data_IF_028689207755
#
_entry.id   IF_028689207755
#
_cell.length_a   1.000
_cell.length_b   1.000
_cell.length_c   1.000
_cell.angle_alpha   90.00
_cell.angle_beta   90.00
_cell.angle_gamma   90.00
#
_symmetry.space_group_name_H-M   'P 1'
#
loop_
_entity.id
_entity.type
_entity.pdbx_description
1 polymer ?
#
# COMPACT_ATOMS: atom_id res chain seq x y z
N UNK A 1 3.32 -19.83 6.37
CA UNK A 1 1.67 -18.72 6.83
C UNK A 1 1.54 -20.19 8.22
N UNK A 2 1.81 -19.66 9.41
CA UNK A 2 1.75 -20.64 10.74
C UNK A 2 0.48 -20.04 11.21
N UNK A 3 -0.08 -18.81 11.20
CA UNK A 3 -0.83 -18.02 11.80
C UNK A 3 -1.52 -17.08 11.21
N UNK A 4 -1.99 -16.88 9.99
CA UNK A 4 -2.37 -16.13 8.92
C UNK A 4 -3.61 -14.74 10.02
N UNK A 5 -3.68 -14.23 9.24
CA UNK A 5 -4.82 -13.32 10.23
C UNK A 5 -6.38 -13.29 9.47
N UNK A 6 -7.37 -12.48 9.84
CA UNK A 6 -8.54 -12.51 9.92
C UNK A 6 -8.79 -12.38 7.74
N UNK A 7 -7.81 -11.22 8.04
CA UNK A 7 -7.93 -10.70 6.32
C UNK A 7 -6.94 -11.11 5.74
N UNK A 8 -6.32 -12.23 5.52
CA UNK A 8 -5.05 -13.07 4.61
C UNK A 8 -5.71 -13.11 3.36
N UNK A 9 -5.31 -13.10 2.25
CA UNK A 9 -5.54 -13.17 0.76
C UNK A 9 -4.48 -13.63 0.26
N UNK A 10 -4.80 -14.97 -0.22
CA UNK A 10 -3.72 -15.54 -1.12
C UNK A 10 -3.99 -15.25 -2.43
N UNK A 11 -3.38 -14.51 -3.42
CA UNK A 11 -3.27 -13.72 -4.66
C UNK A 11 -2.41 -15.35 -5.65
N UNK A 12 -2.08 -15.83 -5.11
CA UNK A 12 -1.28 -17.34 -6.73
C UNK A 12 -2.48 -18.37 -6.14
N UNK A 13 -3.04 -18.56 -7.81
CA UNK A 13 -3.96 -19.62 -8.01
C UNK A 13 -3.54 -20.38 -7.39
N UNK A 14 -4.29 -21.45 -7.03
CA UNK A 14 -4.04 -23.13 -6.49
C UNK A 14 -3.22 -24.09 -7.80
N UNK A 15 -2.35 -24.57 -7.33
CA UNK A 15 -1.23 -24.83 -8.34
C UNK A 15 -0.69 -24.43 -8.99
N UNK A 16 -0.34 -23.30 -9.10
CA UNK A 16 1.06 -22.73 -9.65
C UNK A 16 1.76 -22.50 -8.49
N UNK A 17 3.34 -22.26 -9.54
CA UNK A 17 4.17 -22.06 -8.45
C UNK A 17 4.53 -21.05 -7.72
N UNK A 18 5.26 -21.12 -6.81
CA UNK A 18 5.42 -20.21 -5.62
C UNK A 18 4.17 -19.92 -4.91
N UNK A 19 4.14 -18.54 -4.07
CA UNK A 19 2.87 -18.29 -3.31
C UNK A 19 3.27 -16.78 -3.09
N UNK A 20 2.38 -16.01 -3.51
CA UNK A 20 2.25 -14.72 -3.42
C UNK A 20 0.91 -14.49 -2.07
N UNK A 21 1.09 -14.22 -0.98
CA UNK A 21 -0.28 -13.96 -0.09
C UNK A 21 0.12 -12.47 0.53
N UNK A 22 -1.20 -11.62 0.81
CA UNK A 22 -0.97 -10.71 1.49
C UNK A 22 -1.76 -10.72 2.82
N UNK A 23 -1.44 -10.09 3.91
CA UNK A 23 -2.14 -9.97 5.24
C UNK A 23 -2.13 -8.59 5.74
N UNK A 24 -3.48 -8.02 6.49
CA UNK A 24 -3.48 -6.92 6.57
C UNK A 24 -3.65 -6.72 8.44
N UNK A 25 -3.84 -5.63 8.78
CA UNK A 25 -3.56 -4.80 9.93
C UNK A 25 -2.88 -6.01 11.02
N UNK A 26 -1.66 -6.02 11.02
CA UNK A 26 -0.32 -6.50 11.76
C UNK A 26 -0.72 -6.30 12.97
N UNK A 27 -0.38 -4.23 12.89
CA UNK A 27 -0.49 -3.68 14.03
C UNK A 27 -1.67 -4.05 15.21
N UNK A 28 -2.50 -4.15 14.89
CA UNK A 28 -3.79 -4.60 16.02
C UNK A 28 -3.36 -6.19 16.62
N UNK A 29 -2.73 -7.04 16.28
CA UNK A 29 -2.77 -8.54 16.35
C UNK A 29 -1.21 -8.66 16.89
N UNK A 30 -0.02 -7.91 16.19
CA UNK A 30 1.53 -8.36 16.74
C UNK A 30 2.09 -7.23 17.30
N UNK A 31 2.60 -7.63 18.98
CA UNK A 31 3.42 -6.37 19.63
C UNK A 31 4.05 -5.71 18.47
N UNK A 32 4.68 -5.97 17.87
CA UNK A 32 6.55 -5.58 16.91
C UNK A 32 5.58 -5.02 16.29
N UNK A 33 4.35 -4.91 15.21
CA UNK A 33 3.67 -4.07 14.74
C UNK A 33 3.57 -3.15 15.22
N UNK A 34 2.39 -3.47 16.22
CA UNK A 34 2.29 -2.43 17.13
C UNK A 34 3.48 -1.18 17.54
N UNK A 35 4.04 -1.69 18.60
CA UNK A 35 5.27 -1.23 18.61
C UNK A 35 6.32 -0.09 17.83
N UNK A 36 6.00 -0.86 16.50
CA UNK A 36 6.62 0.26 15.39
C UNK A 36 5.70 1.45 15.06
N UNK A 37 4.31 1.09 15.31
CA UNK A 37 3.54 2.46 14.49
C UNK A 37 3.46 3.87 16.34
N UNK A 38 3.47 2.66 17.59
CA UNK A 38 3.27 4.02 18.49
C UNK A 38 4.16 4.28 18.72
N UNK A 39 6.23 3.94 18.89
CA UNK A 39 7.06 4.14 19.25
C UNK A 39 8.28 4.21 18.36
N UNK A 40 8.11 3.58 17.22
CA UNK A 40 9.02 4.18 16.06
C UNK A 40 9.09 5.26 15.89
N UNK A 41 10.48 5.89 15.36
CA UNK A 41 10.60 6.95 14.69
C UNK A 41 9.76 7.58 13.11
N UNK A 42 9.13 5.76 13.05
CA UNK A 42 8.44 5.75 11.54
C UNK A 42 6.98 7.14 11.41
N UNK A 43 6.52 7.66 12.82
CA UNK A 43 5.36 9.11 12.79
C UNK A 43 6.35 10.05 12.88
N UNK A 44 7.10 10.37 12.95
CA UNK A 44 7.94 11.35 12.93
C UNK A 44 8.04 12.01 11.71
N UNK A 45 9.05 10.86 11.12
CA UNK A 45 9.14 10.75 9.40
C UNK A 45 8.31 11.18 8.61
N UNK A 46 6.96 10.44 8.79
CA UNK A 46 5.50 10.37 8.58
C UNK A 46 5.45 12.05 8.16
N UNK A 47 5.17 12.53 9.53
CA UNK A 47 4.49 13.72 10.37
C UNK A 47 5.57 14.71 8.77
N UNK A 48 7.08 15.06 8.95
CA UNK A 48 7.81 15.80 8.16
C UNK A 48 7.82 15.60 6.60
N UNK A 49 7.63 14.46 5.97
CA UNK A 49 7.27 13.84 4.68
C UNK A 49 6.05 14.61 4.45
N UNK A 50 4.71 14.14 5.13
CA UNK A 50 3.71 15.16 4.63
C UNK A 50 3.42 16.62 4.98
N UNK A 51 4.52 17.31 5.89
CA UNK A 51 4.28 18.43 6.39
C UNK A 51 3.07 18.76 7.35
N UNK A 52 2.86 17.29 7.93
CA UNK A 52 1.45 17.77 8.93
C UNK A 52 1.73 17.74 10.53
N UNK A 53 1.41 18.03 10.88
CA UNK A 53 1.03 18.28 12.56
C UNK A 53 0.91 17.55 13.77
N UNK A 54 0.07 16.73 12.77
CA UNK A 54 -0.39 15.15 13.68
C UNK A 54 -0.53 14.32 12.45
N UNK A 55 -0.56 12.94 13.28
CA UNK A 55 -0.16 11.59 12.06
C UNK A 55 -1.49 10.64 12.84
N UNK A 56 -2.12 9.96 12.09
CA UNK A 56 -2.90 8.86 12.05
C UNK A 56 -2.68 8.15 11.32
N UNK A 57 -2.75 6.72 12.16
CA UNK A 57 -2.15 5.99 11.59
C UNK A 57 -3.61 4.80 10.64
N UNK A 58 -3.71 4.40 9.75
CA UNK A 58 -4.48 4.18 8.62
C UNK A 58 -4.24 2.45 8.58
N UNK A 59 -3.64 1.91 8.38
CA UNK A 59 -3.47 0.43 8.50
C UNK A 59 -1.93 -0.30 7.71
N UNK A 60 -1.77 -1.53 7.64
CA UNK A 60 -0.57 -1.66 7.44
C UNK A 60 -0.89 -3.31 6.54
N UNK A 61 -0.09 -3.69 5.22
CA UNK A 61 -0.39 -5.27 4.73
C UNK A 61 1.50 -5.77 5.06
N UNK A 62 1.57 -7.23 4.77
CA UNK A 62 2.33 -7.38 5.21
C UNK A 62 2.01 -8.11 3.53
N UNK A 63 3.44 -7.91 2.39
CA UNK A 63 3.53 -9.26 1.91
C UNK A 63 4.48 -9.68 1.15
N UNK A 64 4.23 -10.86 1.27
CA UNK A 64 5.20 -11.98 0.98
C UNK A 64 4.86 -12.51 -0.70
N UNK A 65 6.16 -12.89 -1.11
CA UNK A 65 6.38 -13.78 -2.58
C UNK A 65 7.76 -14.49 -2.40
N UNK A 66 6.69 -16.14 -2.18
CA UNK A 66 8.12 -17.18 -2.11
C UNK A 66 8.45 -17.43 -3.17
N UNK A 67 9.64 -18.04 -2.95
CA UNK A 67 10.49 -18.01 -4.37
C UNK A 67 9.47 -18.81 -5.61
N UNK A 68 10.22 -18.44 -6.84
CA UNK A 68 9.29 -18.92 -8.20
C UNK A 68 7.85 -18.02 -8.03
N UNK A 69 7.40 -17.12 -7.29
CA UNK A 69 6.12 -16.63 -8.25
C UNK A 69 5.80 -15.87 -8.71
N UNK A 70 5.03 -15.80 -9.75
CA UNK A 70 5.44 -14.93 -11.23
C UNK A 70 4.16 -13.97 -10.91
N UNK A 71 3.11 -14.22 -9.79
CA UNK A 71 2.23 -12.90 -10.07
C UNK A 71 2.70 -11.64 -9.44
N UNK A 72 2.71 -10.54 -10.31
CA UNK A 72 2.91 -9.42 -10.49
C UNK A 72 1.75 -8.68 -8.99
N UNK A 73 2.46 -7.45 -8.73
CA UNK A 73 1.95 -6.39 -8.80
C UNK A 73 1.37 -5.67 -9.71
N UNK A 74 0.04 -5.39 -10.10
CA UNK A 74 0.25 -4.14 -11.37
C UNK A 74 0.06 -2.88 -10.71
N UNK A 75 0.22 -2.16 -11.78
CA UNK A 75 0.39 -0.87 -11.63
C UNK A 75 -0.72 -0.31 -10.95
N UNK A 76 -0.73 0.79 -10.22
CA UNK A 76 -1.73 1.01 -9.43
C UNK A 76 -1.17 2.32 -8.47
N UNK A 77 -2.07 3.55 -7.42
CA UNK A 77 -1.63 3.77 -7.09
C UNK A 77 -2.60 3.64 -5.78
N UNK A 78 -2.61 4.13 -4.25
CA UNK A 78 -2.98 3.31 -3.10
C UNK A 78 -4.16 4.38 -3.13
N UNK A 79 -4.14 5.76 -2.70
CA UNK A 79 -5.35 6.13 -2.76
C UNK A 79 -6.78 6.00 -3.21
N UNK A 80 -6.91 5.99 -4.52
CA UNK A 80 -8.00 5.01 -4.69
C UNK A 80 -8.68 3.61 -4.21
N UNK A 81 -8.53 3.12 -3.26
CA UNK A 81 -8.64 2.21 -2.80
C UNK A 81 -9.33 2.61 -1.14
N UNK A 82 -8.88 3.34 -1.25
CA UNK A 82 -9.23 4.10 0.21
C UNK A 82 -10.22 5.05 0.47
N UNK A 83 -10.95 4.70 1.37
CA UNK A 83 -11.91 5.91 1.86
C UNK A 83 -11.62 7.10 2.38
N UNK A 84 -10.47 8.10 1.79
CA UNK A 84 -9.64 8.93 2.44
C UNK A 84 -9.36 9.91 1.23
N UNK A 85 -10.03 11.29 1.49
CA UNK A 85 -9.71 12.57 0.60
C UNK A 85 -8.58 13.11 1.64
N UNK A 86 -7.75 14.43 0.85
CA UNK A 86 -6.90 14.36 1.43
C UNK A 86 -5.37 14.21 0.01
N UNK A 87 -4.30 15.07 0.69
CA UNK A 87 -3.08 14.87 0.30
C UNK A 87 -1.88 14.65 1.10
N UNK A 88 -2.28 14.56 2.54
CA UNK A 88 -1.04 14.39 3.31
C UNK A 88 -1.34 13.06 3.70
N UNK A 89 -1.06 12.12 2.84
CA UNK A 89 -1.22 10.75 2.91
C UNK A 89 0.02 10.02 1.96
N UNK A 90 0.78 9.60 3.13
CA UNK A 90 2.25 8.28 2.89
C UNK A 90 2.73 6.92 3.18
N UNK A 91 2.51 6.17 2.23
CA UNK A 91 3.19 4.90 2.43
C UNK A 91 4.81 5.05 2.94
N UNK A 92 5.10 3.79 4.11
CA UNK A 92 6.42 3.53 4.06
C UNK A 92 6.18 2.11 3.74
N UNK A 93 7.32 1.72 2.76
CA UNK A 93 7.47 0.14 2.35
C UNK A 93 8.98 -0.43 3.02
N UNK A 94 9.15 -1.29 3.78
CA UNK A 94 9.64 -1.88 4.38
C UNK A 94 10.34 -3.87 3.87
N UNK A 95 11.06 -3.59 3.20
CA UNK A 95 11.67 -4.68 2.78
C UNK A 95 11.98 -5.56 4.89
N UNK A 96 11.71 -6.63 4.73
CA UNK A 96 11.80 -7.66 5.74
C UNK A 96 12.87 -8.79 5.37
N UNK A 97 13.29 -8.90 3.69
CA UNK A 97 14.23 -9.59 3.77
C UNK A 97 14.91 -9.25 2.56
N UNK A 98 16.41 -9.19 1.89
CA UNK A 98 16.88 -8.44 0.97
C UNK A 98 16.55 -8.20 -0.32
N UNK A 99 15.98 -7.25 -0.82
CA UNK A 99 15.19 -7.07 -2.24
C UNK A 99 16.19 -6.46 -3.10
N UNK A 100 16.73 -7.49 -4.49
CA UNK A 100 17.05 -6.63 -5.45
C UNK A 100 16.58 -5.56 -6.28
N UNK A 101 16.96 -4.90 -6.98
CA UNK A 101 16.10 -4.19 -7.61
C UNK A 101 15.00 -3.81 -8.63
N UNK A 102 15.57 -5.19 -9.76
CA UNK A 102 14.81 -6.53 -10.35
C UNK A 102 13.23 -6.94 -9.67
N UNK A 103 13.66 -6.92 -8.69
CA UNK A 103 12.18 -7.20 -7.79
C UNK A 103 11.68 -6.59 -6.85
N UNK A 104 12.54 -5.19 -6.81
CA UNK A 104 11.76 -4.61 -6.17
C UNK A 104 10.57 -3.49 -6.61
N UNK A 105 10.05 -2.84 -5.50
CA UNK A 105 8.52 -1.93 -6.17
C UNK A 105 9.30 -0.87 -7.18
N UNK A 106 8.54 -0.63 -8.09
CA UNK A 106 8.89 -0.08 -9.15
C UNK A 106 8.03 1.59 -8.74
N UNK A 107 8.40 2.85 -9.07
CA UNK A 107 7.96 3.99 -9.04
C UNK A 107 7.87 4.77 -10.68
N UNK A 108 7.01 5.14 -10.69
CA UNK A 108 7.16 6.55 -11.70
C UNK A 108 7.42 7.22 -11.21
N UNK A 109 8.37 8.05 -11.27
CA UNK A 109 8.22 9.72 -11.22
C UNK A 109 8.07 10.57 -10.82
N UNK A 110 6.99 11.56 -10.33
CA UNK A 110 6.25 12.24 -10.11
C UNK A 110 4.77 12.38 -10.32
N UNK A 111 4.64 11.17 -10.63
CA UNK A 111 2.95 10.33 -11.10
C UNK A 111 1.80 11.44 -9.89
N UNK A 112 2.41 11.25 -8.84
CA UNK A 112 1.82 11.75 -7.82
C UNK A 112 0.91 13.10 -7.77
N UNK A 113 2.17 14.12 -8.74
CA UNK A 113 1.17 15.27 -9.23
C UNK A 113 0.82 15.49 -10.17
N UNK A 114 0.17 14.39 -10.76
CA UNK A 114 -0.47 14.63 -12.35
C UNK A 114 -1.86 15.09 -12.08
N UNK A 115 -2.21 14.80 -11.23
CA UNK A 115 -3.75 15.93 -10.54
C UNK A 115 -4.94 14.19 -11.15
N UNK A 116 -4.62 13.09 -11.58
CA UNK A 116 -5.10 11.98 -11.89
C UNK A 116 -5.59 11.24 -11.02
N UNK A 117 -6.74 10.23 -11.43
CA UNK A 117 -7.11 9.15 -10.55
C UNK A 117 -7.52 8.19 -11.26
N UNK A 118 -6.73 7.42 -11.33
CA UNK A 118 -6.77 6.03 -11.76
C UNK A 118 -7.61 4.96 -11.08
N UNK A 119 -7.95 4.21 -12.04
CA UNK A 119 -9.65 3.29 -11.83
C UNK A 119 -8.74 2.46 -11.17
N UNK A 120 -8.69 1.36 -9.31
CA UNK A 120 -8.03 0.76 -8.91
C UNK A 120 -8.32 -0.83 -9.35
N UNK A 121 -6.97 -1.61 -9.73
CA UNK A 121 -7.22 -2.95 -10.29
C UNK A 121 -7.07 -3.83 -9.16
N UNK A 122 -7.83 -5.30 -9.01
CA UNK A 122 -7.65 -6.32 -8.43
C UNK A 122 -6.03 -6.72 -8.56
N UNK A 123 -5.91 -7.70 -7.48
CA UNK A 123 -4.68 -8.36 -7.36
C UNK A 123 -4.39 -9.77 -7.93
N UNK A 124 -5.98 -10.20 -8.79
CA UNK A 124 -5.82 -11.65 -9.16
C UNK A 124 -6.07 -11.46 -10.44
N UNK A 125 -5.33 -12.28 -11.46
CA UNK A 125 -5.20 -12.47 -12.68
C UNK A 125 -6.77 -12.46 -12.99
N UNK A 126 -7.32 -12.03 -13.81
CA UNK A 126 -8.49 -12.17 -14.44
C UNK A 126 -9.73 -11.94 -13.66
N UNK A 127 -9.66 -11.22 -12.25
CA UNK A 127 -10.50 -10.36 -11.72
C UNK A 127 -11.40 -9.13 -12.39
N UNK A 128 -12.41 -8.94 -12.12
CA UNK A 128 -13.22 -8.26 -12.96
C UNK A 128 -12.49 -6.91 -11.97
N UNK A 129 -12.51 -5.13 -12.76
CA UNK A 129 -11.60 -4.45 -11.71
C UNK A 129 -12.63 -4.26 -10.69
N UNK A 130 -12.09 -3.58 -10.07
CA UNK A 130 -12.97 -2.99 -8.57
C UNK A 130 -13.44 -2.19 -9.33
N UNK A 131 -15.28 -2.49 -9.48
CA UNK A 131 -16.00 -1.54 -9.92
C UNK A 131 -16.31 -0.37 -8.74
N UNK A 132 -15.24 0.29 -8.75
CA UNK A 132 -15.40 1.28 -8.44
C UNK A 132 -15.79 2.29 -9.45
N UNK A 133 -16.73 1.87 -10.03
CA UNK A 133 -17.53 2.85 -11.22
C UNK A 133 -17.96 4.16 -10.31
N UNK A 134 -16.17 5.15 -10.00
CA UNK A 134 -16.28 6.53 -9.09
C UNK A 134 -16.09 7.29 -10.94
N UNK A 135 -16.89 8.09 -11.22
CA UNK A 135 -16.51 8.43 -12.86
C UNK A 135 -15.52 9.86 -12.32
N UNK A 136 -14.86 9.88 -11.64
CA UNK A 136 -13.64 11.07 -11.22
C UNK A 136 -12.52 10.07 -11.75
N UNK A 137 -12.65 8.66 -11.70
CA UNK A 137 -11.76 7.89 -11.82
C UNK A 137 -11.41 7.40 -13.51
N UNK A 138 -10.26 7.45 -14.02
CA UNK A 138 -10.11 6.70 -14.85
C UNK A 138 -9.29 5.81 -15.55
N UNK A 139 -9.15 5.19 -16.64
CA UNK A 139 -8.39 3.83 -16.61
C UNK A 139 -6.58 4.22 -16.49
N UNK A 140 -6.27 3.37 -16.24
CA UNK A 140 -4.50 3.75 -15.82
C UNK A 140 -4.10 3.13 -16.91
N UNK A 141 -3.03 3.83 -17.71
CA UNK A 141 -2.58 3.73 -18.72
C UNK A 141 -1.51 2.86 -18.60
N UNK A 142 -0.71 1.94 -20.04
CA UNK A 142 -0.10 0.95 -19.44
C UNK A 142 1.18 1.14 -19.92
N UNK A 143 1.52 1.26 -18.54
CA UNK A 143 2.93 2.10 -18.07
C UNK A 143 4.23 0.97 -18.62
N UNK A 144 3.46 -0.44 -18.65
CA UNK A 144 4.78 -1.10 -19.75
C UNK A 144 4.77 -0.92 -20.80
N UNK A 145 4.15 -0.53 -21.84
CA UNK A 145 4.01 -0.10 -22.92
C UNK A 145 4.98 1.28 -22.86
N UNK A 146 4.72 2.31 -22.47
CA UNK A 146 4.85 3.72 -22.34
C UNK A 146 6.57 3.78 -21.58
N UNK A 147 6.95 2.82 -21.39
CA UNK A 147 8.63 3.02 -20.53
C UNK A 147 9.36 4.41 -21.03
N UNK A 148 9.62 4.61 -22.33
CA UNK A 148 10.23 5.47 -23.01
C UNK A 148 9.29 6.87 -22.41
N UNK A 149 8.26 6.75 -22.27
CA UNK A 149 7.55 8.39 -22.01
C UNK A 149 7.97 8.68 -19.77
N UNK A 150 8.33 8.01 -19.56
CA UNK A 150 8.71 7.88 -17.88
C UNK A 150 9.61 7.59 -17.62
N UNK A 151 10.22 8.29 -16.41
CA UNK A 151 11.29 7.59 -15.37
C UNK A 151 11.14 7.24 -14.63
N UNK A 152 11.14 5.77 -14.52
CA UNK A 152 11.46 4.75 -13.45
C UNK A 152 12.26 4.15 -12.31
N UNK A 153 12.07 4.37 -10.93
CA UNK A 153 12.86 4.70 -10.05
C UNK A 153 12.37 3.20 -9.55
N UNK A 154 13.48 2.60 -8.81
CA UNK A 154 13.61 1.21 -7.96
C UNK A 154 14.89 0.99 -7.63
N UNK A 155 15.18 0.57 -6.25
CA UNK A 155 16.30 0.18 -5.76
C UNK A 155 16.79 -1.06 -5.37
N UNK A 156 17.75 -1.44 -4.95
CA UNK A 156 18.31 -2.82 -4.39
C UNK A 156 17.76 -1.98 -3.01
N UNK A 157 17.42 -2.73 -1.78
CA UNK A 157 16.88 -3.02 -0.28
C UNK A 157 17.34 -3.56 0.76
N UNK A 158 17.76 -3.09 1.30
CA UNK A 158 18.23 -4.56 2.81
C UNK A 158 16.91 -4.41 3.78
N UNK A 159 17.08 -5.09 4.47
CA UNK A 159 16.32 -4.98 6.41
C UNK A 159 16.44 -3.89 6.89
N UNK A 160 15.53 -2.72 6.90
CA UNK A 160 16.25 -1.82 7.27
C UNK A 160 16.30 -0.73 6.71
N UNK A 161 16.21 -0.55 5.71
CA UNK A 161 15.82 0.19 4.94
C UNK A 161 14.30 0.67 4.53
N UNK A 162 13.99 2.00 4.13
CA UNK A 162 12.41 2.46 3.65
C UNK A 162 12.51 3.39 2.66
N UNK A 163 11.25 2.87 1.42
CA UNK A 163 11.05 3.41 0.30
C UNK A 163 9.21 4.48 1.48
N UNK A 164 10.00 5.41 1.17
CA UNK A 164 8.38 6.86 1.68
C UNK A 164 7.97 6.86 0.24
N UNK A 165 6.63 7.12 0.22
CA UNK A 165 6.16 7.56 -1.51
C UNK A 165 4.42 8.24 -0.89
N UNK A 166 4.09 9.40 -1.66
CA UNK A 166 2.44 9.73 -1.80
C UNK A 166 1.80 8.32 -1.96
N UNK A 167 0.57 8.69 -1.75
CA UNK A 167 -0.53 7.64 -2.04
C UNK A 167 -0.87 7.87 -3.82
N UNK A 168 -0.49 8.45 -3.96
CA UNK A 168 -0.89 8.74 -5.41
C UNK A 168 0.05 8.34 -6.57
N UNK A 169 1.39 8.65 -6.05
CA UNK A 169 2.29 7.72 -6.74
C UNK A 169 2.13 6.67 -7.40
N UNK A 170 2.41 6.30 -9.12
CA UNK A 170 1.97 5.15 -9.21
C UNK A 170 3.27 4.36 -9.37
N UNK A 171 2.82 3.27 -8.95
CA UNK A 171 3.95 2.25 -8.29
C UNK A 171 3.42 0.61 -8.72
N UNK A 172 4.62 -0.19 -8.93
CA UNK A 172 4.24 -1.99 -9.34
C UNK A 172 4.91 -2.34 -9.21
N UNK A 173 5.12 -3.93 -8.61
CA UNK A 173 6.35 -5.03 -8.46
C UNK A 173 6.10 -6.50 -9.48
N UNK A 174 7.38 -6.43 -9.95
CA UNK A 174 7.37 -7.80 -10.32
C UNK A 174 6.74 -9.11 -9.57
N UNK A 175 6.80 -9.86 -10.30
CA UNK A 175 6.90 -11.44 -9.44
C UNK A 175 8.33 -11.42 -8.55
N UNK A 176 8.07 -12.62 -7.32
CA UNK A 176 9.61 -13.04 -7.08
C UNK A 176 10.59 -14.04 -8.15
N UNK A 177 11.24 -13.34 -8.72
CA UNK A 177 12.46 -14.50 -9.97
C UNK A 177 13.36 -14.64 -9.32
N UNK A 178 13.27 -14.73 -7.76
CA UNK A 178 14.26 -15.58 -7.02
C UNK A 178 13.66 -17.31 -7.22
N UNK A 179 14.62 -17.88 -7.18
CA UNK A 179 14.16 -19.29 -6.83
C UNK A 179 14.68 -20.42 -5.59
N UNK A 180 15.38 -19.24 -4.90
CA UNK A 180 16.10 -19.40 -3.32
C UNK A 180 15.58 -18.85 -2.24
N UNK A 181 15.33 -17.32 -2.74
CA UNK A 181 14.92 -16.07 -1.45
C UNK A 181 13.93 -15.48 -1.44
N UNK A 182 13.12 -15.92 -0.86
CA UNK A 182 11.80 -15.41 -0.03
C UNK A 182 11.93 -13.56 -0.52
N UNK A 183 10.78 -13.01 -0.66
CA UNK A 183 10.64 -11.64 -0.84
C UNK A 183 9.64 -10.99 0.01
N UNK A 184 9.39 -10.98 1.51
CA UNK A 184 8.79 -10.37 2.33
C UNK A 184 8.68 -8.34 2.66
N UNK A 185 7.89 -7.99 2.39
CA UNK A 185 8.16 -6.61 3.00
C UNK A 185 6.16 -6.39 3.63
N UNK A 186 6.32 -5.04 4.32
CA UNK A 186 5.69 -4.22 5.00
C UNK A 186 5.37 -3.17 4.91
N UNK A 187 4.16 -2.70 4.31
CA UNK A 187 3.38 -1.32 3.96
C UNK A 187 2.71 -0.87 4.86
N UNK A 188 2.93 0.60 5.29
CA UNK A 188 2.88 1.02 6.45
C UNK A 188 1.92 2.47 6.03
N UNK A 189 0.11 2.69 6.20
CA UNK A 189 -0.18 3.24 5.44
C UNK A 189 -0.22 4.91 6.44
N UNK A 190 0.12 6.54 6.53
CA UNK A 190 -0.37 7.29 7.76
C UNK A 190 -0.26 8.43 7.24
N UNK A 191 -1.68 9.37 7.42
CA UNK A 191 -2.19 10.37 7.11
C UNK A 191 -2.31 11.51 7.98
N UNK A 192 -2.22 12.71 7.67
CA UNK A 192 -2.08 14.09 8.39
C UNK A 192 -3.27 14.47 8.13
N UNK A 193 -3.21 16.09 8.78
CA UNK A 193 -4.31 17.18 9.41
C UNK A 193 -5.44 17.13 8.30
N UNK A 194 -4.78 16.84 7.09
CA UNK A 194 -6.18 17.04 6.05
C UNK A 194 -6.88 15.58 5.69
N UNK A 195 -6.73 14.66 6.22
CA UNK A 195 -6.79 13.49 5.74
C UNK A 195 -8.70 13.56 6.09
N UNK A 196 -9.23 13.59 5.51
CA UNK A 196 -10.64 12.86 6.02
C UNK A 196 -12.05 11.47 5.53
N UNK A 197 -12.45 10.86 5.99
CA UNK A 197 -13.05 9.89 5.69
C UNK A 197 -13.75 10.50 4.51
N UNK A 198 -13.74 9.45 3.79
CA UNK A 198 -14.39 9.64 2.21
C UNK A 198 -15.74 8.61 1.73
N UNK A 199 -16.19 8.82 1.06
CA UNK A 199 -16.77 7.88 0.54
C UNK A 199 -16.73 7.49 -0.77
N UNK A 200 -16.42 6.17 -1.09
CA UNK A 200 -15.83 5.27 -2.73
C UNK A 200 -16.95 4.67 -2.99
N UNK A 201 -17.31 4.68 -4.52
CA UNK A 201 -18.08 3.98 -4.89
C UNK A 201 -17.54 2.68 -5.09
N UNK A 202 -17.93 1.92 -5.05
CA UNK A 202 -17.60 0.01 -5.22
C UNK A 202 -16.62 -0.05 -3.76
N UNK A 203 -16.15 -1.23 -3.93
CA UNK A 203 -14.82 -2.02 -2.49
C UNK A 203 -13.83 -1.14 -2.23
N UNK A 204 -13.95 -1.12 -0.92
CA UNK A 204 -12.75 -0.20 -0.62
C UNK A 204 -11.73 -1.42 -0.19
N UNK A 205 -10.56 -1.42 -0.29
CA UNK A 205 -9.25 -2.06 0.50
C UNK A 205 -8.20 -1.75 0.91
N UNK A 206 -8.52 -2.21 2.34
CA UNK A 206 -8.89 -3.45 3.39
C UNK A 206 -10.50 -2.80 3.79
N UNK A 207 -11.12 -3.80 3.67
CA UNK A 207 -12.08 -3.59 3.91
C UNK A 207 -12.68 -3.37 5.31
N UNK A 208 -12.42 -2.46 6.08
CA UNK A 208 -12.19 -1.95 7.08
C UNK A 208 -13.36 -0.90 7.49
N UNK A 209 -14.44 -1.46 8.04
CA UNK A 209 -16.38 -1.33 8.64
C UNK A 209 -16.22 -1.03 9.95
N UNK A 210 -17.44 -0.58 10.39
CA UNK A 210 -17.87 -0.17 11.55
C UNK A 210 -17.16 0.58 12.72
N UNK A 211 -15.98 1.54 11.74
CA UNK A 211 -15.29 2.53 12.49
C UNK A 211 -16.58 3.74 13.07
N UNK A 212 -17.39 4.31 12.40
CA UNK A 212 -18.05 4.74 13.16
C UNK A 212 -18.32 6.27 12.03
N UNK A 213 -17.11 6.68 11.25
CA UNK A 213 -17.17 7.83 10.26
C UNK A 213 -18.30 7.97 9.43
N UNK A 214 -18.47 9.21 9.56
CA UNK A 214 -19.13 9.96 8.34
C UNK A 214 -18.29 10.43 7.05
N UNK A 215 -18.87 10.58 6.42
CA UNK A 215 -18.05 11.84 5.07
C UNK A 215 -17.59 12.74 5.47
N UNK A 216 -16.57 13.16 5.42
CA UNK A 216 -16.64 14.37 5.82
C UNK A 216 -15.47 14.55 7.30
N UNK A 217 -15.77 13.47 8.30
CA UNK A 217 -15.09 13.34 9.26
C UNK A 217 -13.95 13.50 9.35
N UNK A 218 -12.70 13.70 10.03
CA UNK A 218 -11.69 13.92 10.54
C UNK A 218 -11.41 11.92 10.54
N UNK A 219 -10.34 11.57 9.47
CA UNK A 219 -9.90 10.40 9.55
C UNK A 219 -9.60 9.80 11.05
N UNK A 220 -9.77 9.54 11.98
CA UNK A 220 -9.33 9.72 13.59
C UNK A 220 -10.53 8.70 14.45
N UNK A 221 -9.82 7.66 14.38
CA UNK A 221 -10.89 6.83 15.60
C UNK A 221 -10.30 5.73 16.79
N UNK A 222 -11.14 4.72 17.31
CA UNK A 222 -10.74 4.30 17.66
C UNK A 222 -9.05 2.69 16.49
N UNK A 223 -10.05 2.63 15.88
CA UNK A 223 -9.62 2.06 14.14
C UNK A 223 -8.76 2.70 13.80
N UNK A 224 -8.47 4.30 13.76
CA UNK A 224 -7.71 5.01 13.10
C UNK A 224 -6.72 5.66 13.65
N UNK A 225 -6.36 5.35 15.32
CA UNK A 225 -5.20 6.03 16.20
C UNK A 225 -4.86 6.95 15.61
N UNK A 226 -4.72 8.07 16.52
CA UNK A 226 -3.75 9.32 16.30
C UNK A 226 -2.47 8.60 16.83
N UNK A 227 -1.65 8.91 16.38
CA UNK A 227 0.22 8.16 16.94
C UNK A 227 0.97 9.16 17.15
N UNK A 228 0.66 10.68 17.01
CA UNK A 228 1.55 11.78 17.00
C UNK A 228 0.83 12.86 16.87
N UNK A 229 0.86 14.19 18.06
CA UNK A 229 0.55 15.37 18.33
C UNK A 229 1.57 16.27 18.24
N UNK A 230 1.30 17.36 17.56
CA UNK A 230 2.00 18.50 17.80
C UNK A 230 2.78 18.96 19.54
#
# INVERSE_FOLDING_TARGET
MASPGPMVRRNTPQGAPGLFFVDFQLWQRHPAARDFVYRSPAREIAARLMGSREVVYYHDHLLVKEPGTRERTPWHHDQPYYPIDGEQIVSLWLPLDPVDRATCVEYVKGSHRWGRWFQPKFFRQGGVDLAVADPRFEPLPDLDAEREQHEFLAWDMEPGDVIAFHALTLHGASGNLSTSRRRRAWATRWCGDDARYAARVGQISPPLEGHGLKPGDRLECEMFPKVLSA
#
